data_IF_217063495497
#
_entry.id   IF_217063495497
#
_cell.length_a   1.000
_cell.length_b   1.000
_cell.length_c   1.000
_cell.angle_alpha   90.00
_cell.angle_beta   90.00
_cell.angle_gamma   90.00
#
_symmetry.space_group_name_H-M   'P 1'
#
loop_
_entity.id
_entity.type
_entity.pdbx_description
1 polymer ?
#
# COMPACT_ATOMS: atom_id res chain seq x y z
N UNK A 1 4.78 -15.71 -27.45
CA UNK A 1 4.49 -17.23 -27.12
C UNK A 1 4.68 -18.23 -28.40
N UNK A 2 5.92 -17.88 -29.53
CA UNK A 2 6.30 -18.73 -30.34
C UNK A 2 7.58 -19.61 -30.19
N UNK A 3 7.57 -20.50 -28.87
CA UNK A 3 8.53 -21.43 -28.65
C UNK A 3 7.94 -22.87 -29.55
N UNK A 4 8.18 -23.38 -30.56
CA UNK A 4 7.81 -24.68 -30.64
C UNK A 4 7.36 -25.30 -30.09
N UNK A 5 7.82 -25.33 -29.17
CA UNK A 5 8.17 -26.41 -27.79
C UNK A 5 6.51 -26.49 -27.31
N UNK A 6 6.52 -25.14 -26.83
CA UNK A 6 5.11 -24.63 -25.85
C UNK A 6 3.78 -25.03 -26.76
N UNK A 7 3.92 -24.52 -28.19
CA UNK A 7 3.07 -25.05 -29.18
C UNK A 7 2.74 -26.40 -29.49
N UNK A 8 4.07 -27.68 -29.23
CA UNK A 8 3.94 -28.84 -29.59
C UNK A 8 3.09 -29.21 -28.54
N UNK A 9 3.19 -28.85 -27.20
CA UNK A 9 3.18 -29.26 -25.70
C UNK A 9 1.41 -28.79 -25.79
N UNK A 10 0.66 -27.68 -26.52
CA UNK A 10 0.04 -27.36 -26.09
C UNK A 10 -1.01 -27.89 -27.35
N UNK A 11 -0.54 -28.33 -28.28
CA UNK A 11 -1.61 -29.43 -29.30
C UNK A 11 -1.68 -30.70 -28.68
N UNK A 12 -0.43 -31.25 -27.92
CA UNK A 12 -0.70 -32.58 -27.61
C UNK A 12 -1.65 -32.76 -26.60
N UNK A 13 -1.51 -31.45 -25.55
CA UNK A 13 -2.56 -31.47 -24.50
C UNK A 13 -4.00 -31.44 -24.72
N UNK A 14 -3.78 -30.23 -24.93
CA UNK A 14 -5.80 -30.04 -26.13
C UNK A 14 -5.99 -30.67 -26.77
N UNK A 15 -5.42 -31.75 -27.33
CA UNK A 15 -5.85 -32.85 -28.43
C UNK A 15 -6.40 -31.93 -29.99
N UNK A 16 -6.62 -30.34 -29.76
CA UNK A 16 -7.07 -30.19 -30.99
C UNK A 16 -8.74 -29.51 -30.37
N UNK A 17 -9.30 -29.97 -29.02
CA UNK A 17 -10.22 -29.49 -28.87
C UNK A 17 -10.65 -28.30 -28.01
N UNK A 18 -11.24 -27.29 -28.83
CA UNK A 18 -11.38 -25.44 -27.91
C UNK A 18 -12.10 -26.34 -27.17
N UNK A 19 -12.11 -25.64 -26.11
CA UNK A 19 -12.76 -25.60 -24.86
C UNK A 19 -13.85 -24.18 -24.75
N UNK A 20 -14.60 -24.52 -24.95
CA UNK A 20 -16.14 -23.56 -25.24
C UNK A 20 -15.91 -22.54 -26.06
N UNK A 21 -17.07 -21.94 -26.33
CA UNK A 21 -17.40 -21.33 -28.17
C UNK A 21 -16.85 -20.18 -28.53
N UNK A 22 -15.51 -19.71 -27.96
CA UNK A 22 -14.69 -18.70 -28.47
C UNK A 22 -13.43 -19.14 -28.25
N UNK A 23 -12.77 -20.22 -28.93
CA UNK A 23 -11.51 -21.18 -28.95
C UNK A 23 -10.46 -20.02 -29.29
N UNK A 24 -10.68 -19.16 -29.82
CA UNK A 24 -8.98 -17.95 -30.14
C UNK A 24 -9.18 -16.90 -28.63
N UNK A 25 -9.36 -17.19 -27.99
CA UNK A 25 -9.63 -15.73 -26.89
C UNK A 25 -9.01 -16.96 -25.53
N UNK A 26 -10.11 -18.40 -25.18
CA UNK A 26 -9.48 -18.73 -24.20
C UNK A 26 -7.96 -19.93 -24.47
N UNK A 27 -7.21 -19.92 -26.05
CA UNK A 27 -6.29 -20.49 -25.95
C UNK A 27 -5.05 -19.46 -25.79
N UNK A 28 -5.40 -18.02 -25.77
CA UNK A 28 -4.84 -16.71 -25.45
C UNK A 28 -4.18 -17.14 -24.35
N UNK A 29 -5.10 -17.26 -23.55
CA UNK A 29 -5.03 -16.91 -21.61
C UNK A 29 -4.16 -18.65 -21.58
N UNK A 30 -4.52 -19.31 -21.69
CA UNK A 30 -4.08 -20.69 -21.58
C UNK A 30 -3.04 -20.55 -21.86
N UNK A 31 -2.24 -20.05 -22.78
CA UNK A 31 -0.50 -19.84 -23.58
C UNK A 31 0.03 -19.23 -22.70
N UNK A 32 -0.77 -17.72 -21.89
CA UNK A 32 0.02 -16.93 -21.17
C UNK A 32 0.36 -17.60 -20.03
N UNK A 33 -0.75 -18.32 -19.41
CA UNK A 33 -0.79 -19.04 -18.15
C UNK A 33 0.51 -20.26 -18.20
N UNK A 34 0.15 -21.20 -19.06
CA UNK A 34 1.23 -22.00 -19.39
C UNK A 34 2.51 -21.86 -19.92
N UNK A 35 3.32 -20.05 -20.21
CA UNK A 35 4.04 -19.20 -20.33
C UNK A 35 4.47 -19.25 -18.87
N UNK A 36 3.39 -18.62 -18.03
CA UNK A 36 4.44 -17.84 -16.49
C UNK A 36 3.96 -19.16 -15.47
N UNK A 37 3.20 -20.09 -15.05
CA UNK A 37 3.33 -20.80 -14.07
C UNK A 37 4.56 -21.16 -13.75
N UNK A 38 5.41 -21.81 -14.87
CA UNK A 38 6.60 -22.27 -14.56
C UNK A 38 7.88 -20.92 -14.13
N UNK A 39 7.52 -20.17 -14.76
CA UNK A 39 8.76 -18.82 -14.36
C UNK A 39 8.13 -18.23 -13.06
N UNK A 40 7.23 -18.28 -12.39
CA UNK A 40 6.56 -17.65 -11.12
C UNK A 40 6.97 -18.84 -10.20
N UNK A 41 7.26 -20.47 -10.98
CA UNK A 41 7.37 -21.32 -9.56
C UNK A 41 8.80 -21.26 -9.20
N UNK A 42 9.73 -20.90 -10.81
CA UNK A 42 10.97 -20.48 -10.70
C UNK A 42 11.35 -19.55 -9.25
N UNK A 43 10.96 -18.52 -9.84
CA UNK A 43 11.14 -17.01 -9.03
C UNK A 43 10.77 -17.16 -7.56
N UNK A 44 9.17 -17.49 -7.33
CA UNK A 44 9.12 -18.27 -5.93
C UNK A 44 10.12 -19.22 -5.25
N UNK A 45 10.92 -20.19 -6.02
CA UNK A 45 12.51 -20.66 -5.19
C UNK A 45 13.64 -19.77 -5.14
N UNK A 46 13.84 -18.99 -6.03
CA UNK A 46 14.43 -17.92 -5.77
C UNK A 46 14.75 -16.85 -4.88
N UNK A 47 13.16 -16.76 -4.92
CA UNK A 47 12.97 -15.35 -3.58
C UNK A 47 13.57 -15.89 -2.15
N UNK A 48 14.02 -14.51 -1.62
CA UNK A 48 14.69 -15.43 -0.12
C UNK A 48 13.37 -15.43 0.62
N UNK A 49 13.70 -16.10 1.88
CA UNK A 49 12.86 -16.18 3.13
C UNK A 49 11.89 -14.95 3.50
N UNK A 50 12.59 -13.55 3.43
CA UNK A 50 12.15 -12.50 3.48
C UNK A 50 11.37 -11.37 2.04
N UNK A 51 11.91 -12.28 1.28
CA UNK A 51 11.39 -11.68 -0.27
C UNK A 51 11.04 -11.19 -0.58
N UNK A 52 10.87 -10.09 -1.29
CA UNK A 52 9.10 -10.13 -2.37
C UNK A 52 9.14 -9.96 -3.59
N UNK A 53 8.09 -10.42 -4.17
CA UNK A 53 7.64 -10.43 -5.61
C UNK A 53 7.03 -9.22 -6.00
N UNK A 54 6.88 -8.41 -6.72
CA UNK A 54 6.23 -7.04 -7.38
C UNK A 54 6.20 -7.83 -8.87
N UNK A 55 4.82 -7.71 -9.11
CA UNK A 55 4.47 -8.19 -10.79
C UNK A 55 3.35 -7.40 -11.30
N UNK A 56 4.00 -5.83 -12.33
CA UNK A 56 2.99 -4.98 -12.90
C UNK A 56 2.12 -6.06 -14.36
N UNK A 57 1.09 -5.62 -14.42
CA UNK A 57 0.24 -6.22 -15.27
C UNK A 57 -0.95 -5.46 -15.45
N UNK A 58 -1.34 -5.41 -16.99
CA UNK A 58 -2.50 -5.28 -17.56
C UNK A 58 -3.89 -5.33 -16.71
N UNK A 59 -4.89 -5.15 -16.86
CA UNK A 59 -6.24 -5.79 -16.72
C UNK A 59 -6.42 -7.20 -17.12
N UNK A 60 -5.88 -7.35 -18.30
CA UNK A 60 -6.61 -8.07 -19.36
C UNK A 60 -5.98 -9.91 -18.71
N UNK A 61 -4.75 -9.92 -17.90
CA UNK A 61 -4.35 -10.87 -17.46
C UNK A 61 -4.25 -10.87 -15.90
N UNK A 62 -4.68 -9.81 -14.98
CA UNK A 62 -4.72 -9.65 -13.57
C UNK A 62 -5.27 -10.68 -12.93
N UNK A 63 -6.44 -10.96 -13.12
CA UNK A 63 -7.66 -12.19 -12.85
C UNK A 63 -6.63 -13.85 -12.18
N UNK A 64 -6.06 -13.36 -13.42
CA UNK A 64 -5.49 -15.02 -14.41
C UNK A 64 -4.28 -15.41 -13.46
N UNK A 65 -3.60 -13.91 -13.44
CA UNK A 65 -2.21 -13.93 -12.48
C UNK A 65 -2.69 -13.94 -10.77
N UNK A 66 -3.47 -13.33 -10.76
CA UNK A 66 -3.97 -13.71 -8.97
C UNK A 66 -4.39 -14.64 -8.86
N UNK A 67 -4.66 -15.47 -9.61
CA UNK A 67 -5.47 -17.07 -9.17
C UNK A 67 -3.76 -17.29 -9.27
N UNK A 68 -3.15 -17.75 -9.96
CA UNK A 68 -1.84 -18.33 -10.05
C UNK A 68 -1.03 -17.88 -8.99
N UNK A 69 -0.69 -16.67 -8.66
CA UNK A 69 0.14 -16.28 -7.82
C UNK A 69 -0.34 -16.61 -6.21
N UNK A 70 -1.94 -17.07 -5.99
CA UNK A 70 -2.35 -17.12 -4.99
C UNK A 70 -1.88 -18.82 -4.78
N UNK A 71 -2.09 -19.31 -6.04
CA UNK A 71 -1.49 -21.02 -5.82
C UNK A 71 -0.38 -21.09 -5.47
N UNK A 72 0.83 -20.35 -6.16
CA UNK A 72 2.14 -20.86 -6.61
C UNK A 72 2.69 -19.94 -4.80
N UNK A 73 2.38 -18.36 -4.17
CA UNK A 73 3.03 -18.46 -3.32
C UNK A 73 2.32 -18.48 -2.06
N UNK A 74 1.01 -18.84 -2.00
CA UNK A 74 -0.02 -18.99 -1.16
C UNK A 74 -1.11 -17.72 -1.35
N UNK A 75 -2.18 -17.76 -0.55
CA UNK A 75 -2.78 -16.59 -0.63
C UNK A 75 -3.08 -15.66 0.75
N UNK A 76 -2.58 -16.75 1.54
CA UNK A 76 -2.16 -15.74 2.85
C UNK A 76 -0.75 -15.01 2.72
N UNK A 77 -0.05 -15.31 1.81
CA UNK A 77 1.58 -14.33 1.54
C UNK A 77 1.20 -13.50 0.55
N UNK A 78 -0.11 -12.69 0.04
CA UNK A 78 -0.63 -12.11 -0.64
C UNK A 78 -0.62 -10.89 0.28
N UNK A 79 0.57 -8.95 0.09
CA UNK A 79 0.06 -8.30 0.73
C UNK A 79 -0.56 -7.12 0.07
N UNK A 80 -0.33 -6.42 -1.34
CA UNK A 80 -0.96 -5.92 -1.44
C UNK A 80 -1.21 -5.74 -3.04
N UNK A 81 -2.31 -5.33 -3.89
CA UNK A 81 -2.51 -4.75 -5.02
C UNK A 81 -2.04 -2.91 -5.52
N UNK A 82 -0.95 -2.64 -5.96
CA UNK A 82 -1.24 -1.13 -6.39
C UNK A 82 -1.69 -0.84 -7.86
N UNK A 83 -2.22 0.37 -7.36
CA UNK A 83 -2.83 0.78 -8.86
C UNK A 83 -2.29 2.09 -9.26
N UNK A 84 -1.55 1.75 -10.52
CA UNK A 84 -0.63 3.08 -11.20
C UNK A 84 -1.70 3.62 -12.16
N UNK A 85 -1.32 5.02 -12.61
CA UNK A 85 -2.13 5.38 -13.57
C UNK A 85 -0.71 5.81 -14.53
N UNK A 86 -0.70 5.31 -15.50
CA UNK A 86 -0.06 4.97 -16.74
C UNK A 86 -0.49 5.95 -17.80
N UNK A 87 -1.49 6.64 -17.25
CA UNK A 87 -2.31 8.02 -18.69
C UNK A 87 -2.28 8.97 -17.86
N UNK A 88 -1.77 10.01 -18.48
CA UNK A 88 -1.71 11.40 -17.32
C UNK A 88 -2.65 12.64 -18.45
N UNK A 89 -2.99 12.44 -19.95
CA UNK A 89 -4.10 13.19 -20.40
C UNK A 89 -5.06 12.49 -21.34
N UNK A 90 -6.49 12.82 -21.69
CA UNK A 90 -7.87 12.78 -22.14
C UNK A 90 -7.20 11.82 -23.37
N UNK A 91 -7.84 10.66 -23.82
CA UNK A 91 -7.44 9.87 -24.87
C UNK A 91 -8.62 9.84 -25.66
N UNK A 92 -8.52 10.37 -27.03
CA UNK A 92 -9.64 10.98 -27.78
C UNK A 92 -9.47 8.91 -28.71
N UNK A 93 -9.60 8.03 -27.94
CA UNK A 93 -10.00 6.81 -28.08
C UNK A 93 -11.28 6.41 -27.91
N UNK A 94 -11.42 5.37 -29.65
CA UNK A 94 -12.79 5.26 -30.05
C UNK A 94 -13.77 4.10 -29.32
N UNK A 95 -13.07 3.99 -27.93
CA UNK A 95 -13.55 3.22 -26.78
C UNK A 95 -14.26 3.77 -25.82
N UNK A 96 -15.39 3.15 -25.30
CA UNK A 96 -16.38 3.56 -24.35
C UNK A 96 -15.75 3.88 -22.83
N UNK A 97 -14.86 3.13 -22.19
CA UNK A 97 -13.96 3.01 -21.47
C UNK A 97 -12.69 2.98 -21.32
N UNK A 98 -11.88 3.87 -21.33
CA UNK A 98 -10.12 4.29 -21.07
C UNK A 98 -9.36 3.78 -19.90
N UNK A 99 -8.75 2.37 -20.05
CA UNK A 99 -7.73 1.76 -19.31
C UNK A 99 -6.54 2.80 -18.62
N UNK A 100 -6.52 3.90 -18.03
CA UNK A 100 -5.74 4.74 -17.62
C UNK A 100 -5.01 4.04 -16.69
N UNK A 101 -4.80 3.13 -16.21
CA UNK A 101 -4.10 2.44 -14.94
C UNK A 101 -3.41 1.00 -15.66
N UNK A 102 -2.73 0.49 -14.65
CA UNK A 102 -2.07 -0.74 -14.79
C UNK A 102 -1.93 -1.00 -13.34
N UNK A 103 -2.11 -2.91 -13.05
CA UNK A 103 -1.96 -3.04 -11.52
C UNK A 103 -0.65 -3.66 -11.31
N UNK A 104 -0.12 -3.61 -9.99
CA UNK A 104 0.99 -4.17 -9.62
C UNK A 104 0.64 -5.18 -8.38
N UNK A 105 1.03 -6.21 -8.69
CA UNK A 105 0.91 -7.10 -7.79
C UNK A 105 1.77 -7.70 -6.67
N UNK A 106 1.87 -7.51 -5.53
CA UNK A 106 2.98 -7.72 -4.07
C UNK A 106 2.83 -9.21 -3.15
N UNK A 107 3.61 -10.24 -3.14
CA UNK A 107 3.40 -11.13 -2.74
C UNK A 107 5.02 -10.93 -1.31
N UNK A 108 4.83 -11.62 -0.36
CA UNK A 108 5.80 -12.16 -0.19
C UNK A 108 5.83 -13.32 -0.16
N UNK A 109 7.49 -13.90 0.08
CA UNK A 109 7.61 -15.42 0.58
C UNK A 109 7.40 -15.95 1.91
N UNK A 110 7.45 -14.97 3.27
CA UNK A 110 6.83 -14.88 4.01
C UNK A 110 6.70 -13.66 4.85
N UNK A 111 5.39 -13.38 4.43
CA UNK A 111 5.02 -11.43 4.57
C UNK A 111 5.05 -11.10 6.43
N UNK A 112 5.61 -12.37 7.53
CA UNK A 112 5.82 -11.78 8.55
C UNK A 112 7.22 -11.20 8.77
N UNK A 113 8.13 -11.76 8.46
CA UNK A 113 9.62 -11.74 8.37
C UNK A 113 9.92 -10.02 7.30
N UNK A 114 9.02 -10.01 6.58
CA UNK A 114 9.06 -8.79 5.57
C UNK A 114 8.78 -7.06 6.49
N UNK A 115 9.82 -6.87 6.29
CA UNK A 115 9.81 -4.53 7.14
C UNK A 115 9.94 -4.27 5.44
N UNK A 116 8.56 -3.21 5.38
CA UNK A 116 8.74 -2.33 4.27
C UNK A 116 9.02 -1.06 5.46
N UNK A 117 9.73 -0.20 4.57
CA UNK A 117 9.86 1.18 5.04
C UNK A 117 8.37 1.86 4.50
N UNK A 118 8.14 2.87 5.57
CA UNK A 118 7.57 3.68 5.63
C UNK A 118 7.90 5.20 4.57
N UNK A 119 6.32 5.34 3.97
CA UNK A 119 6.91 7.00 3.46
C UNK A 119 7.19 7.69 4.03
N UNK A 120 7.61 8.92 3.97
CA UNK A 120 7.67 9.78 4.34
C UNK A 120 6.71 10.93 4.22
N UNK A 121 5.95 11.45 5.34
CA UNK A 121 4.49 11.99 5.33
C UNK A 121 4.68 13.18 6.12
N UNK A 122 5.80 14.42 5.78
CA UNK A 122 6.07 15.52 7.13
C UNK A 122 4.49 16.45 6.83
N UNK A 123 4.05 16.29 5.83
CA UNK A 123 2.40 16.84 6.12
C UNK A 123 1.28 16.45 7.25
N UNK A 124 1.85 15.22 7.89
CA UNK A 124 0.91 14.55 9.21
C UNK A 124 1.49 16.06 10.29
N UNK A 125 2.44 16.28 10.21
CA UNK A 125 2.98 17.42 11.35
C UNK A 125 1.28 18.96 11.65
N UNK A 126 1.24 18.92 10.35
CA UNK A 126 -0.33 20.01 10.25
C UNK A 126 -1.06 19.37 11.01
N UNK A 127 -1.47 18.49 10.99
CA UNK A 127 -3.11 17.91 11.93
C UNK A 127 -2.77 18.05 13.43
N UNK A 128 -1.35 19.00 13.89
CA UNK A 128 -0.72 18.54 15.25
C UNK A 128 -1.10 20.30 15.37
N UNK A 129 -1.97 21.32 15.18
CA UNK A 129 -2.63 22.56 15.24
C UNK A 129 -2.05 23.49 16.78
N UNK A 130 -1.49 22.59 17.68
CA UNK A 130 -1.18 23.63 18.69
C UNK A 130 0.38 23.14 19.22
N UNK A 131 0.87 24.42 19.62
CA UNK A 131 2.38 24.54 20.11
C UNK A 131 2.42 24.71 21.90
N UNK A 132 3.20 23.75 22.31
CA UNK A 132 3.38 23.86 23.81
C UNK A 132 4.96 25.08 24.53
N UNK A 133 4.88 25.05 25.74
CA UNK A 133 5.69 25.81 25.58
C UNK A 133 7.71 25.71 25.22
N UNK A 134 7.57 24.17 25.38
CA UNK A 134 8.69 23.61 24.07
C UNK A 134 8.51 23.95 22.44
N UNK A 135 7.84 24.55 22.24
CA UNK A 135 7.78 24.36 20.84
C UNK A 135 7.62 23.07 20.15
N UNK A 136 7.02 22.39 21.23
CA UNK A 136 6.63 21.08 20.34
C UNK A 136 5.01 21.11 19.78
N UNK A 137 4.82 20.42 18.18
CA UNK A 137 3.70 20.88 18.22
C UNK A 137 2.50 19.50 18.73
N UNK A 138 1.24 19.75 19.18
CA UNK A 138 0.42 18.46 19.51
C UNK A 138 -0.49 18.97 18.83
N UNK A 139 -1.93 17.87 19.20
CA UNK A 139 -3.41 17.64 19.63
C UNK A 139 -3.59 16.83 20.48
N UNK A 140 -4.59 17.71 21.08
CA UNK A 140 -5.62 16.96 22.20
C UNK A 140 -7.14 16.06 20.73
N UNK A 141 -7.06 15.13 21.51
CA UNK A 141 -8.01 13.70 21.37
C UNK A 141 -8.92 13.98 21.83
N UNK A 142 -9.91 13.80 21.87
CA UNK A 142 -11.15 13.25 22.64
C UNK A 142 -10.70 12.19 23.40
N UNK A 143 -11.11 11.63 24.76
CA UNK A 143 -10.86 10.07 25.15
C UNK A 143 -12.16 9.30 24.77
N UNK A 144 -13.61 10.27 24.87
CA UNK A 144 -14.38 9.70 24.78
C UNK A 144 -14.55 9.02 23.25
N UNK A 145 -15.02 7.93 22.79
CA UNK A 145 -15.42 7.33 21.40
C UNK A 145 -16.25 7.97 20.79
N UNK A 146 -16.38 8.33 19.25
CA UNK A 146 -17.83 9.43 18.86
C UNK A 146 -17.29 7.80 17.82
N UNK A 147 -18.50 8.37 17.18
CA UNK A 147 -18.63 7.27 15.58
C UNK A 147 -19.16 6.19 15.67
N UNK A 148 -19.39 5.51 15.04
CA UNK A 148 -19.38 3.86 15.02
C UNK A 148 -18.80 3.00 16.46
N UNK A 149 -19.74 2.28 16.75
CA UNK A 149 -19.04 1.48 18.15
C UNK A 149 -18.86 2.63 19.37
N UNK A 150 -19.84 3.29 19.66
CA UNK A 150 -19.35 4.54 20.58
C UNK A 150 -20.18 4.22 21.87
N UNK A 151 -20.94 3.23 21.88
CA UNK A 151 -21.82 3.22 22.93
C UNK A 151 -21.50 2.53 23.59
N UNK A 152 -21.97 2.77 25.31
CA UNK A 152 -21.66 1.29 26.09
C UNK A 152 -21.63 -0.48 25.91
N UNK A 153 -22.66 0.06 25.27
CA UNK A 153 -23.25 -1.28 24.45
C UNK A 153 -22.35 -2.62 23.85
N UNK A 154 -21.78 -1.51 22.74
CA UNK A 154 -20.84 -2.24 21.88
C UNK A 154 -19.22 -2.67 22.83
N UNK A 155 -19.01 -1.93 23.98
CA UNK A 155 -18.03 -2.49 24.30
C UNK A 155 -17.70 -1.92 26.26
N UNK A 156 -18.95 -2.79 26.97
CA UNK A 156 -18.90 -2.61 28.39
C UNK A 156 -17.72 -2.13 29.13
N UNK A 157 -17.09 -2.99 29.17
CA UNK A 157 -15.12 -2.62 29.30
C UNK A 157 -14.74 -1.78 29.43
N UNK A 158 -15.50 -1.00 28.55
CA UNK A 158 -14.53 0.50 28.19
C UNK A 158 -15.41 1.87 28.59
N UNK A 159 -16.78 1.50 30.21
CA UNK A 159 -17.45 2.05 30.36
C UNK A 159 -16.81 2.47 32.15
N UNK A 160 -16.14 3.01 32.46
CA UNK A 160 -15.89 3.33 33.80
C UNK A 160 -15.45 5.06 34.13
N UNK A 161 -15.44 5.21 35.02
CA UNK A 161 -15.44 6.57 35.79
C UNK A 161 -13.61 7.25 35.35
N UNK A 162 -13.29 7.91 34.98
CA UNK A 162 -11.85 8.78 35.66
C UNK A 162 -12.62 10.08 36.49
N UNK A 163 -11.37 10.10 37.17
CA UNK A 163 -11.57 11.11 38.40
C UNK A 163 -10.91 12.09 37.55
N UNK A 164 -11.74 13.65 37.87
CA UNK A 164 -11.63 15.04 37.22
C UNK A 164 -10.75 15.71 37.68
N UNK A 165 -9.73 16.38 37.70
CA UNK A 165 -9.24 17.76 38.73
C UNK A 165 -10.04 18.28 39.80
N UNK A 166 -11.45 18.23 39.69
CA UNK A 166 -12.02 18.62 41.12
C UNK A 166 -12.21 17.77 41.86
N UNK A 167 -12.09 15.75 41.49
CA UNK A 167 -12.38 15.06 42.38
C UNK A 167 -13.61 13.93 41.95
N UNK A 168 -14.79 14.82 40.88
CA UNK A 168 -15.48 14.11 40.54
C UNK A 168 -15.48 13.45 39.72
N UNK A 169 -16.12 12.33 39.44
CA UNK A 169 -15.95 10.98 38.59
C UNK A 169 -16.92 11.60 37.25
N UNK A 170 -15.92 11.27 35.84
CA UNK A 170 -16.57 11.52 35.13
C UNK A 170 -16.67 10.43 33.72
N UNK A 171 -17.47 9.69 33.41
CA UNK A 171 -18.31 8.61 32.76
C UNK A 171 -18.15 9.40 31.23
N UNK A 172 -18.23 8.39 30.39
CA UNK A 172 -17.80 8.92 28.73
C UNK A 172 -19.74 8.89 28.51
N UNK A 173 -20.50 10.20 28.10
CA UNK A 173 -21.60 10.16 27.97
C UNK A 173 -21.60 11.17 26.67
N UNK A 174 -22.66 10.59 25.87
CA UNK A 174 -22.55 11.83 24.69
C UNK A 174 -23.18 12.99 24.70
N UNK A 175 -23.37 13.65 23.58
CA UNK A 175 -24.37 14.91 24.07
C UNK A 175 -25.74 14.88 23.53
N UNK A 176 -26.80 13.84 23.36
CA UNK A 176 -27.79 13.70 23.23
C UNK A 176 -27.99 12.65 24.82
N UNK A 177 -27.33 12.41 25.70
CA UNK A 177 -26.91 11.69 27.20
C UNK A 177 -27.47 10.35 27.05
N UNK A 178 -26.74 9.36 26.49
CA UNK A 178 -26.63 8.51 25.90
C UNK A 178 -25.14 7.74 26.74
N UNK A 179 -25.51 6.95 27.25
CA UNK A 179 -24.00 6.04 28.06
C UNK A 179 -22.97 5.77 26.27
N UNK A 180 -21.63 6.52 26.20
CA UNK A 180 -20.33 6.29 25.00
C UNK A 180 -19.95 5.34 26.28
N UNK A 181 -18.98 4.73 25.35
CA UNK A 181 -17.70 4.40 25.60
C UNK A 181 -16.17 5.37 25.72
N UNK A 182 -15.14 4.69 26.47
CA UNK A 182 -13.68 5.56 26.18
C UNK A 182 -13.18 4.49 24.69
N UNK A 183 -12.75 5.29 24.48
CA UNK A 183 -11.53 5.09 22.77
C UNK A 183 -10.48 4.26 23.29
N UNK A 184 -9.71 4.00 24.80
CA UNK A 184 -9.21 3.14 25.60
C UNK A 184 -9.41 2.98 26.74
N UNK A 185 -8.69 1.34 27.30
CA UNK A 185 -8.65 0.89 28.56
C UNK A 185 -8.34 1.54 29.48
N UNK A 186 -8.78 0.70 31.08
CA UNK A 186 -7.86 1.61 31.88
C UNK A 186 -6.45 1.79 32.03
N UNK A 187 -5.49 0.68 31.66
CA UNK A 187 -4.43 0.53 31.27
C UNK A 187 -3.66 2.30 30.37
N UNK A 188 -4.62 2.26 29.22
CA UNK A 188 -4.17 3.46 28.43
C UNK A 188 -4.43 4.89 28.99
N UNK A 189 -5.65 4.92 29.89
CA UNK A 189 -5.91 6.15 30.83
C UNK A 189 -4.80 6.09 31.84
N UNK A 190 -4.10 5.21 32.27
CA UNK A 190 -3.49 4.94 33.27
C UNK A 190 -1.78 5.76 32.86
N UNK A 191 -1.74 5.14 31.50
CA UNK A 191 -0.36 5.98 30.73
C UNK A 191 -0.51 7.06 30.87
N UNK A 192 -1.70 7.58 29.61
CA UNK A 192 -2.02 8.77 29.52
C UNK A 192 -1.63 9.52 30.94
N UNK A 193 -2.30 9.28 31.96
CA UNK A 193 -1.97 10.18 33.39
C UNK A 193 -0.61 9.82 34.21
N UNK A 194 0.16 8.81 33.96
CA UNK A 194 1.34 9.11 34.11
C UNK A 194 2.70 9.82 33.36
N UNK A 195 2.05 9.60 32.64
CA UNK A 195 2.89 10.40 31.21
C UNK A 195 2.63 12.71 31.23
N UNK A 196 2.01 12.55 31.69
CA UNK A 196 1.05 13.96 31.99
C UNK A 196 0.68 14.49 30.71
N UNK A 197 -0.05 13.10 29.85
CA UNK A 197 -0.73 13.53 28.62
C UNK A 197 -2.01 13.41 28.68
N UNK A 198 -2.77 13.10 30.03
CA UNK A 198 -4.42 13.31 30.18
C UNK A 198 -4.62 15.10 30.37
N UNK A 199 -5.32 15.50 29.39
CA UNK A 199 -5.25 16.96 29.32
C UNK A 199 -6.82 17.37 29.40
N UNK A 200 -7.94 17.54 30.95
CA UNK A 200 -9.09 17.84 31.08
C UNK A 200 -9.60 19.29 30.21
N UNK A 201 -10.86 19.28 29.86
CA UNK A 201 -11.11 20.76 28.92
C UNK A 201 -12.34 20.80 29.91
N UNK A 202 -13.07 21.54 30.37
CA UNK A 202 -14.74 22.12 30.50
C UNK A 202 -15.27 22.17 29.12
N UNK A 203 -16.39 22.04 29.16
CA UNK A 203 -17.65 21.77 27.86
C UNK A 203 -19.16 22.18 28.55
N UNK A 204 -19.56 23.22 27.73
CA UNK A 204 -21.18 22.51 28.02
C UNK A 204 -21.74 21.58 27.63
N UNK A 205 -22.41 20.43 28.01
CA UNK A 205 -23.50 19.43 27.90
C UNK A 205 -24.65 20.26 28.52
N UNK A 206 -25.72 19.99 27.37
CA UNK A 206 -27.23 20.49 27.25
C UNK A 206 -27.02 21.54 28.84
N UNK A 207 -26.36 22.20 28.57
CA UNK A 207 -26.42 23.74 29.49
C UNK A 207 -25.46 23.81 31.06
N UNK A 208 -25.00 22.68 31.35
CA UNK A 208 -24.15 22.24 32.36
C UNK A 208 -22.31 22.16 31.60
N UNK A 209 -21.86 22.55 32.55
CA UNK A 209 -20.53 22.55 32.44
C UNK A 209 -19.76 21.22 32.82
N UNK A 210 -19.06 20.30 32.28
CA UNK A 210 -19.15 19.01 32.11
C UNK A 210 -17.33 18.92 32.00
N UNK A 211 -16.65 18.17 32.93
CA UNK A 211 -15.39 18.26 32.34
C UNK A 211 -14.83 16.54 31.43
N UNK A 212 -14.25 17.16 30.37
CA UNK A 212 -13.92 16.21 29.43
C UNK A 212 -12.65 15.87 29.07
N UNK A 213 -12.28 14.47 29.28
CA UNK A 213 -10.73 14.02 29.29
C UNK A 213 -10.09 13.84 27.94
N UNK A 214 -9.40 14.65 27.39
CA UNK A 214 -8.29 14.82 26.20
C UNK A 214 -7.32 13.83 26.26
N UNK A 215 -6.43 12.97 25.45
CA UNK A 215 -5.28 12.34 25.57
C UNK A 215 -4.51 13.55 24.26
N UNK A 216 -3.31 14.15 25.07
CA UNK A 216 -2.26 15.20 23.98
C UNK A 216 -1.62 14.10 23.40
N UNK A 217 -1.29 14.63 22.09
CA UNK A 217 -0.51 13.71 21.39
C UNK A 217 0.29 14.57 20.72
N UNK A 218 1.98 14.07 20.55
CA UNK A 218 2.67 14.94 20.39
C UNK A 218 2.90 14.81 19.00
N UNK A 219 3.16 15.90 17.95
CA UNK A 219 3.40 15.21 16.62
C UNK A 219 4.82 14.73 16.65
N UNK A 220 5.07 13.36 15.43
CA UNK A 220 6.65 12.18 15.47
C UNK A 220 6.81 13.20 15.33
N UNK A 221 8.44 12.85 15.10
CA UNK A 221 9.60 13.31 15.20
C UNK A 221 9.89 13.05 13.26
N UNK A 222 10.15 12.16 13.01
CA UNK A 222 9.93 11.69 11.44
C UNK A 222 8.66 11.30 11.46
N UNK A 223 7.40 11.69 10.86
CA UNK A 223 6.27 11.83 10.39
C UNK A 223 6.87 10.97 9.34
N UNK A 224 5.74 9.55 9.08
CA UNK A 224 5.43 8.69 8.14
C UNK A 224 4.36 7.66 8.42
N UNK A 225 3.92 7.29 6.83
CA UNK A 225 2.87 6.62 6.67
C UNK A 225 3.35 5.24 6.10
N UNK A 226 2.10 4.54 6.18
CA UNK A 226 2.21 3.30 5.14
C UNK A 226 2.41 4.02 3.76
N UNK A 227 2.79 3.09 2.60
CA UNK A 227 2.58 3.57 1.24
C UNK A 227 0.80 3.32 1.15
N UNK A 228 0.37 4.11 -0.17
CA UNK A 228 -0.92 3.86 -0.83
C UNK A 228 -1.10 3.33 -1.52
N UNK A 229 -1.73 2.41 -2.01
CA UNK A 229 -2.42 1.49 -3.03
C UNK A 229 -2.93 2.17 -4.11
N UNK A 230 -2.66 3.71 -4.37
CA UNK A 230 -3.28 4.16 -5.59
C UNK A 230 -2.00 5.39 -5.90
N UNK A 231 -1.17 5.07 -6.61
CA UNK A 231 -0.21 6.09 -7.38
C UNK A 231 -0.87 6.40 -8.64
N UNK A 232 -1.01 7.97 -8.15
CA UNK A 232 -1.52 9.07 -9.54
C UNK A 232 -0.69 10.02 -9.37
N UNK A 233 0.68 10.01 -8.82
CA UNK A 233 1.53 11.08 -8.55
C UNK A 233 3.22 10.36 -9.29
N UNK A 234 3.29 9.03 -10.06
CA UNK A 234 4.36 8.73 -10.55
C UNK A 234 4.25 9.51 -12.12
N UNK A 235 5.85 8.79 -12.86
CA UNK A 235 5.28 9.27 -13.65
C UNK A 235 4.51 8.15 -15.09
N UNK A 236 4.11 8.54 -15.76
CA UNK A 236 3.50 8.21 -16.89
C UNK A 236 3.76 7.42 -17.80
N UNK A 237 3.14 6.67 -19.12
CA UNK A 237 4.17 5.96 -19.89
C UNK A 237 4.86 6.73 -20.82
N UNK A 238 3.64 8.22 -21.57
CA UNK A 238 4.28 8.83 -22.33
C UNK A 238 5.43 9.29 -21.47
N UNK A 239 5.55 9.63 -20.51
CA UNK A 239 6.79 10.45 -19.82
C UNK A 239 8.36 9.74 -19.82
N UNK A 240 7.45 8.12 -19.76
CA UNK A 240 9.17 6.78 -19.87
C UNK A 240 9.33 6.98 -21.64
N UNK A 241 8.29 7.44 -22.17
CA UNK A 241 8.44 7.26 -23.97
C UNK A 241 9.55 8.34 -24.21
N UNK A 242 9.61 9.71 -23.63
CA UNK A 242 9.88 10.91 -23.89
C UNK A 242 11.47 10.72 -23.12
N UNK A 243 11.82 9.69 -21.96
CA UNK A 243 12.85 9.92 -21.30
C UNK A 243 13.62 8.91 -22.18
N UNK A 244 13.37 7.40 -22.81
CA UNK A 244 14.08 6.95 -23.58
C UNK A 244 14.51 7.67 -24.76
N UNK A 245 13.86 8.52 -25.83
CA UNK A 245 14.12 9.17 -26.30
C UNK A 245 15.15 10.22 -26.27
N UNK A 246 15.26 10.84 -24.82
CA UNK A 246 16.13 11.88 -24.37
C UNK A 246 18.00 11.03 -24.30
N UNK A 247 17.55 9.47 -23.88
CA UNK A 247 18.75 9.33 -23.84
C UNK A 247 18.89 7.97 -25.70
N UNK A 248 18.53 7.89 -26.37
CA UNK A 248 18.96 7.51 -27.13
C UNK A 248 18.58 7.88 -28.98
N UNK A 249 18.14 9.27 -28.38
CA UNK A 249 17.65 10.52 -29.91
C UNK A 249 16.62 9.69 -31.01
N UNK A 250 15.86 8.29 -30.50
CA UNK A 250 15.05 8.05 -31.64
C UNK A 250 14.33 7.48 -30.64
N UNK A 251 12.27 7.63 -31.43
CA UNK A 251 11.14 7.50 -30.97
C UNK A 251 11.43 5.98 -30.73
N UNK A 252 10.42 5.27 -30.06
CA UNK A 252 9.58 4.04 -30.41
C UNK A 252 10.88 2.72 -30.42
N UNK A 253 12.01 2.80 -29.33
CA UNK A 253 12.90 2.10 -28.98
C UNK A 253 12.06 0.69 -28.69
N UNK A 254 11.25 0.86 -27.73
CA UNK A 254 10.54 0.32 -26.88
C UNK A 254 8.98 0.39 -26.98
N UNK A 255 8.05 -0.40 -27.31
CA UNK A 255 6.69 0.16 -27.25
C UNK A 255 5.49 0.31 -25.82
N UNK A 256 5.95 -0.01 -24.73
CA UNK A 256 5.49 -0.08 -23.49
C UNK A 256 6.68 0.18 -21.85
N UNK A 257 7.49 1.44 -22.08
CA UNK A 257 8.21 1.32 -21.53
C UNK A 257 7.56 1.74 -20.06
N UNK A 258 7.80 1.11 -18.35
CA UNK A 258 7.74 1.68 -17.48
C UNK A 258 9.00 2.80 -17.23
N UNK A 259 8.36 3.65 -16.71
CA UNK A 259 8.84 4.86 -16.06
C UNK A 259 9.68 4.35 -14.36
N UNK A 260 11.13 4.58 -14.96
CA UNK A 260 11.88 4.20 -13.87
C UNK A 260 11.31 4.42 -12.21
N UNK A 261 10.77 6.09 -12.05
CA UNK A 261 10.50 6.24 -10.88
C UNK A 261 9.56 5.27 -10.20
N UNK A 262 8.41 4.48 -11.43
CA UNK A 262 7.77 3.69 -10.54
C UNK A 262 8.64 2.48 -9.88
N UNK A 263 9.45 2.10 -10.51
CA UNK A 263 10.47 0.85 -9.85
C UNK A 263 11.13 1.16 -8.74
N UNK A 264 11.98 3.08 -8.60
CA UNK A 264 12.34 3.39 -7.41
C UNK A 264 11.66 3.38 -5.97
N UNK A 265 10.32 3.96 -6.84
CA UNK A 265 9.32 3.63 -5.99
C UNK A 265 9.20 2.15 -5.22
N UNK A 266 9.13 1.34 -5.83
CA UNK A 266 8.71 -0.45 -5.17
C UNK A 266 10.30 -0.28 -4.63
N UNK A 267 11.54 0.11 -4.96
CA UNK A 267 12.71 -0.46 -4.11
C UNK A 267 12.53 0.57 -3.24
N UNK A 268 12.20 1.53 -3.02
CA UNK A 268 12.21 2.58 -1.86
C UNK A 268 11.85 1.80 -0.80
N UNK A 269 10.37 1.22 -0.93
CA UNK A 269 9.21 0.57 -0.07
C UNK A 269 10.57 -0.85 0.81
N UNK A 270 10.97 -1.02 0.18
CA UNK A 270 12.21 -2.40 0.79
C UNK A 270 13.31 -1.51 1.69
N UNK A 271 13.55 -2.15 2.76
CA UNK A 271 14.18 -1.43 4.16
C UNK A 271 15.21 -2.07 4.15
N UNK A 272 16.04 -2.93 3.35
CA UNK A 272 17.57 -3.54 3.12
C UNK A 272 18.18 -2.84 2.38
N UNK A 273 19.45 -1.96 2.57
CA UNK A 273 20.25 -1.57 1.89
C UNK A 273 20.90 -2.48 1.05
N UNK A 274 21.04 -3.23 0.87
CA UNK A 274 21.84 -4.16 0.32
C UNK A 274 21.09 -5.76 0.29
N UNK A 275 19.76 -5.23 -0.67
CA UNK A 275 19.15 -6.32 -1.13
C UNK A 275 19.47 -6.64 -2.88
N UNK A 276 19.21 -7.95 -3.22
CA UNK A 276 19.39 -8.53 -4.56
C UNK A 276 17.82 -8.05 -5.32
N UNK A 277 18.19 -7.75 -6.73
CA UNK A 277 17.39 -6.94 -7.01
C UNK A 277 17.08 -7.89 -8.34
N UNK A 278 16.28 -9.15 -8.68
CA UNK A 278 16.27 -9.60 -9.88
C UNK A 278 14.88 -8.98 -10.69
N UNK A 279 15.25 -8.77 -12.02
CA UNK A 279 14.30 -8.55 -13.01
C UNK A 279 13.68 -9.66 -14.20
N UNK A 280 13.26 -10.42 -14.26
CA UNK A 280 13.20 -11.98 -14.85
C UNK A 280 12.58 -11.02 -16.79
N UNK A 281 12.02 -10.11 -16.54
CA UNK A 281 11.72 -9.82 -17.41
C UNK A 281 11.90 -8.15 -17.85
N UNK A 282 13.24 -7.62 -18.74
CA UNK A 282 14.02 -6.90 -18.21
C UNK A 282 12.99 -5.61 -19.53
N UNK A 283 12.55 -5.92 -20.09
CA UNK A 283 11.61 -5.00 -21.18
C UNK A 283 12.89 -4.17 -21.35
N UNK A 284 12.76 -2.63 -21.29
CA UNK A 284 13.55 -1.62 -21.59
C UNK A 284 15.09 -1.38 -20.74
N UNK A 285 14.94 -2.28 -19.67
CA UNK A 285 16.03 -2.49 -18.77
C UNK A 285 15.56 -1.21 -17.41
N UNK A 286 14.44 -0.96 -17.30
CA UNK A 286 14.02 0.05 -16.36
C UNK A 286 14.13 -0.28 -14.81
N UNK A 287 14.37 -1.57 -14.57
CA UNK A 287 14.90 -1.59 -12.96
C UNK A 287 16.24 -1.83 -12.74
N UNK A 288 17.32 -1.95 -13.61
CA UNK A 288 18.39 -1.71 -13.69
C UNK A 288 18.79 -0.10 -13.44
N UNK A 289 18.13 0.75 -14.05
CA UNK A 289 17.67 2.19 -13.99
C UNK A 289 18.00 2.63 -12.79
N UNK A 290 16.72 2.30 -12.07
CA UNK A 290 15.99 2.44 -11.17
C UNK A 290 17.26 1.98 -9.92
N UNK A 291 18.23 1.02 -10.28
CA UNK A 291 18.77 0.75 -9.40
C UNK A 291 19.98 1.47 -9.07
N UNK A 292 20.34 1.94 -10.58
CA UNK A 292 21.99 2.93 -10.58
C UNK A 292 21.56 3.99 -10.02
N UNK A 293 20.12 4.15 -10.00
CA UNK A 293 19.58 5.98 -9.73
C UNK A 293 19.66 5.91 -7.83
N UNK A 294 19.54 4.69 -7.36
CA UNK A 294 19.42 4.63 -5.81
C UNK A 294 20.17 4.45 -5.56
N UNK A 295 21.45 3.89 -5.82
CA UNK A 295 23.01 3.71 -5.27
C UNK A 295 23.74 4.94 -5.82
N UNK A 296 23.33 5.76 -6.32
CA UNK A 296 24.03 7.04 -6.79
C UNK A 296 23.48 8.13 -5.70
N UNK A 297 22.15 7.60 -5.21
CA UNK A 297 21.22 8.62 -4.23
C UNK A 297 21.59 9.10 -3.00
N UNK A 298 21.46 7.36 -2.16
CA UNK A 298 21.94 6.81 -1.25
C UNK A 298 23.99 6.09 -0.84
N UNK A 299 24.24 6.05 -1.61
CA UNK A 299 25.53 4.98 -1.77
C UNK A 299 25.38 3.51 -1.56
N UNK A 300 24.59 3.32 -1.48
CA UNK A 300 23.61 1.91 -1.53
C UNK A 300 24.31 1.00 -2.40
N UNK A 301 24.25 -0.40 -1.88
CA UNK A 301 24.89 -1.43 -3.02
C UNK A 301 23.40 -2.69 -3.32
N UNK A 302 22.44 -1.93 -3.93
CA UNK A 302 21.72 -2.89 -4.68
C UNK A 302 22.51 -3.54 -5.95
N UNK A 303 21.87 -4.67 -5.77
CA UNK A 303 22.26 -5.82 -7.23
C UNK A 303 21.60 -6.92 -8.04
#
# INVERSE_FOLDING_TARGET
VNDPRIQRWLQETLKGQPVGKEGEDLTRHDKWLCMMYPRLMLLQKLLADDGAIFISISDIEFANLRLICNEIFGASNFIATFIWRKVDSPNDNKVPITPDHEYILLYGKNPSLKKFKQLEAPGIVNAYGFVDEQGRRYRDRLVKKNGRNSLRTDRPTMYFPIIAPDGSEVYPIHDNGEEARWAMGKDGIAKHIAAGTLVWKRRNRMGKEVWEPYSREYAPQNPSRPYPTIWNDLATMRQAKAFLKSIFGVTDIFSTPKPHELIERILQMISDPDVIVLDSFAGSGTTAHAVLNMNKMDGGHLF
#
